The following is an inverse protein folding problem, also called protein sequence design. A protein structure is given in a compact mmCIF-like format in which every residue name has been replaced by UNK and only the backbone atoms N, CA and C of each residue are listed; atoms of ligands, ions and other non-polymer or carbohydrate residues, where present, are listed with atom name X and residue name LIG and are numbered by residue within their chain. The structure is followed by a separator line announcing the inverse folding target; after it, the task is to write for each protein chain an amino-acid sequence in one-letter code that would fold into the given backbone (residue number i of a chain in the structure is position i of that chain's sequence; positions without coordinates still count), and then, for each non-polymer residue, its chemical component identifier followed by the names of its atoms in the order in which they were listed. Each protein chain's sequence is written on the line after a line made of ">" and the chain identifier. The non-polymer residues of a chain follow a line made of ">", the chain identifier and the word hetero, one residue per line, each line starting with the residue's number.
data_IF_025437922121
#
_entry.id   IF_025437922121
#
_cell.length_a   1.000
_cell.length_b   1.000
_cell.length_c   1.000
_cell.angle_alpha   90.00
_cell.angle_beta   90.00
_cell.angle_gamma   90.00
#
_symmetry.space_group_name_H-M   'P 1'
#
loop_
_entity.id
_entity.type
_entity.pdbx_description
1 polymer ?
#
# COMPACT_ATOMS: atom_id res chain seq x y z
N UNK A 1 44.05 12.19 9.97
CA UNK A 1 43.29 13.18 10.82
C UNK A 1 42.43 14.08 10.70
N UNK A 2 41.21 14.36 10.92
CA UNK A 2 40.11 14.99 11.13
C UNK A 2 38.27 13.84 10.18
N UNK A 3 37.92 13.45 11.15
CA UNK A 3 37.02 13.48 10.86
C UNK A 3 35.77 14.89 10.28
N UNK A 4 34.69 14.75 9.61
CA UNK A 4 33.32 15.34 9.87
C UNK A 4 32.65 14.38 9.73
N UNK A 5 31.83 14.06 10.32
CA UNK A 5 30.69 12.86 10.66
C UNK A 5 29.48 13.54 9.86
N UNK A 6 28.55 12.89 9.34
CA UNK A 6 27.40 13.06 8.44
C UNK A 6 26.23 12.09 9.67
N UNK A 7 25.71 12.46 10.32
CA UNK A 7 24.76 11.48 11.08
C UNK A 7 23.42 11.55 10.20
N UNK A 8 22.95 10.98 9.33
CA UNK A 8 21.31 10.77 8.98
C UNK A 8 20.66 10.39 10.28
N UNK A 9 19.66 11.39 10.62
CA UNK A 9 18.53 10.91 11.52
C UNK A 9 17.40 10.12 10.48
N UNK A 10 17.51 8.95 10.95
CA UNK A 10 16.17 8.15 10.01
C UNK A 10 14.48 8.19 11.01
N UNK A 11 13.88 9.38 10.53
CA UNK A 11 12.54 9.82 11.05
C UNK A 11 11.68 9.28 10.46
N UNK A 12 11.51 7.78 11.76
CA UNK A 12 9.84 7.27 11.30
C UNK A 12 9.08 8.42 11.77
N UNK A 13 7.59 8.24 11.07
CA UNK A 13 6.71 9.31 11.37
C UNK A 13 6.14 8.40 11.91
N UNK A 14 5.40 8.73 12.98
CA UNK A 14 4.15 8.61 14.33
C UNK A 14 3.10 8.47 13.84
N UNK A 15 2.31 7.81 13.23
CA UNK A 15 0.67 8.18 13.01
C UNK A 15 -0.07 8.27 14.30
N UNK A 16 -0.25 9.33 14.62
CA UNK A 16 -1.05 9.75 15.71
C UNK A 16 -2.75 9.75 15.45
N UNK A 17 -3.41 8.80 16.83
CA UNK A 17 -4.26 8.96 16.93
C UNK A 17 -5.07 9.66 17.70
N UNK A 18 -6.06 10.34 16.75
CA UNK A 18 -6.78 11.61 17.88
C UNK A 18 -8.35 11.29 18.02
N UNK A 19 -8.87 10.71 18.90
CA UNK A 19 -10.26 10.59 19.20
C UNK A 19 -11.31 12.08 19.69
N UNK A 20 -11.71 12.48 18.66
CA UNK A 20 -12.53 13.69 18.86
C UNK A 20 -13.87 13.32 19.80
N UNK A 21 -13.98 14.27 20.85
CA UNK A 21 -15.68 14.74 21.51
C UNK A 21 -16.07 15.50 21.50
N UNK A 22 -17.15 15.64 20.88
CA UNK A 22 -18.17 16.81 20.73
C UNK A 22 -18.67 16.77 21.79
N UNK A 23 -18.87 17.84 22.30
CA UNK A 23 -19.61 18.67 23.78
C UNK A 23 -20.59 19.35 22.66
N UNK A 24 -22.24 18.98 22.49
CA UNK A 24 -22.53 20.01 22.38
C UNK A 24 -23.20 21.33 23.23
N UNK A 25 -23.00 22.20 23.30
CA UNK A 25 -23.60 23.57 24.17
C UNK A 25 -24.74 24.57 22.65
N UNK A 26 -25.75 24.54 23.45
CA UNK A 26 -26.98 25.38 21.79
C UNK A 26 -26.59 26.84 22.60
N UNK A 27 -26.82 27.72 21.92
CA UNK A 27 -26.84 29.23 22.05
C UNK A 27 -26.91 30.13 21.33
N UNK A 28 -28.56 31.02 21.21
CA UNK A 28 -29.13 31.27 19.41
C UNK A 28 -28.99 32.40 19.11
N UNK A 29 -29.19 32.43 18.19
CA UNK A 29 -29.57 34.01 17.06
C UNK A 29 -28.55 34.66 15.99
N UNK A 30 -28.76 34.55 14.71
CA UNK A 30 -29.17 35.34 13.65
C UNK A 30 -29.42 35.04 12.55
N UNK A 31 -29.99 35.28 11.85
CA UNK A 31 -31.00 35.15 10.25
C UNK A 31 -30.10 35.92 9.26
N UNK A 32 -29.75 35.64 8.19
CA UNK A 32 -29.49 35.95 7.08
C UNK A 32 -27.98 34.90 6.30
N UNK A 33 -28.33 33.93 5.79
CA UNK A 33 -27.78 34.11 4.00
C UNK A 33 -28.07 33.07 3.06
N UNK A 34 -28.24 33.11 1.93
CA UNK A 34 -27.75 32.37 0.84
C UNK A 34 -28.65 30.59 0.68
N UNK A 35 -29.57 30.37 0.51
CA UNK A 35 -29.30 29.43 -0.84
C UNK A 35 -28.57 28.13 -0.37
N UNK A 36 -28.53 27.02 0.44
CA UNK A 36 -27.86 26.03 0.46
C UNK A 36 -27.62 25.60 -0.60
N UNK A 37 -26.55 25.76 -1.70
CA UNK A 37 -25.60 24.91 -2.39
C UNK A 37 -25.60 23.45 -1.11
N UNK A 38 -26.39 22.47 -1.58
CA UNK A 38 -25.94 21.08 -1.09
C UNK A 38 -24.71 21.13 -1.11
N UNK A 39 -24.24 20.64 -0.09
CA UNK A 39 -22.94 19.81 -0.47
C UNK A 39 -22.86 18.33 -1.22
N UNK A 40 -22.45 18.60 -2.20
CA UNK A 40 -22.11 17.79 -3.46
C UNK A 40 -21.62 16.85 -1.97
N UNK A 41 -21.86 16.00 -2.42
CA UNK A 41 -21.27 14.60 -1.51
C UNK A 41 -19.51 14.60 -1.91
N UNK A 42 -19.03 15.10 -0.46
CA UNK A 42 -17.56 14.81 -0.68
C UNK A 42 -17.19 13.72 -1.13
N UNK A 43 -16.60 13.06 -2.31
CA UNK A 43 -15.86 11.55 -2.14
C UNK A 43 -15.65 11.74 -1.52
N UNK A 44 -15.53 11.05 0.33
CA UNK A 44 -14.30 10.71 1.08
C UNK A 44 -13.25 10.34 0.41
N UNK A 45 -12.34 10.87 0.62
CA UNK A 45 -10.84 10.27 0.39
C UNK A 45 -11.01 8.84 0.92
N UNK A 46 -10.66 7.72 -0.22
CA UNK A 46 -10.90 6.46 0.09
C UNK A 46 -9.94 6.36 1.67
N UNK A 47 -10.38 5.95 2.53
CA UNK A 47 -9.62 5.52 3.79
C UNK A 47 -8.70 4.43 3.71
N UNK A 48 -7.49 4.19 3.50
CA UNK A 48 -6.23 3.10 3.40
C UNK A 48 -7.57 2.03 4.29
N UNK A 49 -8.19 1.81 5.28
CA UNK A 49 -9.26 0.85 5.47
C UNK A 49 -10.18 0.89 4.94
N UNK A 50 -10.69 1.00 3.60
CA UNK A 50 -11.22 0.29 3.09
C UNK A 50 -11.01 -1.12 2.47
N UNK A 51 -11.93 -2.30 2.44
CA UNK A 51 -11.51 -3.78 2.27
C UNK A 51 -11.43 -4.01 0.78
N UNK A 52 -10.30 -4.39 0.27
CA UNK A 52 -9.91 -4.80 -0.61
C UNK A 52 -11.17 -5.33 -1.84
N UNK A 53 -11.39 -4.56 -2.74
CA UNK A 53 -12.53 -5.29 -3.33
C UNK A 53 -11.52 -6.54 -4.41
N UNK A 54 -12.22 -8.08 -3.93
CA UNK A 54 -11.29 -8.93 -4.53
C UNK A 54 -11.74 -9.46 -5.92
N UNK A 55 -11.03 -9.80 -6.66
CA UNK A 55 -11.61 -10.20 -7.90
C UNK A 55 -10.55 -11.56 -8.19
N UNK A 56 -11.37 -12.09 -8.86
CA UNK A 56 -10.47 -13.60 -9.45
C UNK A 56 -10.04 -12.71 -11.15
N UNK A 57 -8.29 -13.37 -10.54
CA UNK A 57 -7.62 -12.52 -11.57
C UNK A 57 -7.21 -13.30 -12.87
N UNK A 58 -7.28 -12.39 -13.92
CA UNK A 58 -6.79 -13.34 -15.22
C UNK A 58 -5.44 -13.12 -15.71
N UNK A 59 -4.79 -14.45 -16.43
CA UNK A 59 -3.69 -14.44 -16.99
C UNK A 59 -2.60 -13.18 -17.42
N UNK A 60 -4.31 -12.37 -18.41
CA UNK A 60 -4.16 -11.22 -19.26
C UNK A 60 -3.78 -10.39 -18.07
N UNK A 61 -4.57 -9.91 -16.97
CA UNK A 61 -4.49 -9.12 -16.17
C UNK A 61 -2.69 -9.03 -15.36
N UNK A 62 -2.48 -9.72 -14.67
CA UNK A 62 -1.21 -10.25 -14.37
C UNK A 62 -0.01 -9.60 -15.53
N UNK A 63 -0.31 -9.79 -17.06
CA UNK A 63 0.71 -9.65 -18.20
C UNK A 63 0.52 -8.39 -18.03
N UNK A 64 -0.37 -7.67 -18.29
CA UNK A 64 -0.66 -6.16 -18.18
C UNK A 64 0.13 -5.27 -17.11
N UNK A 65 -0.28 -5.88 -15.70
CA UNK A 65 0.31 -5.64 -14.72
C UNK A 65 1.92 -5.19 -15.12
N UNK A 66 2.91 -6.50 -15.28
CA UNK A 66 4.20 -6.70 -16.12
C UNK A 66 4.65 -5.71 -17.25
N UNK A 67 3.94 -5.54 -17.83
CA UNK A 67 3.86 -4.62 -18.87
C UNK A 67 4.19 -3.42 -18.95
N UNK A 68 3.12 -2.50 -17.56
CA UNK A 68 2.41 -1.34 -17.31
C UNK A 68 4.18 -1.25 -16.08
N UNK A 69 4.95 -1.64 -15.66
CA UNK A 69 5.45 -1.47 -14.17
C UNK A 69 6.71 -0.75 -14.99
N UNK A 70 7.20 -0.29 -16.22
CA UNK A 70 8.35 0.39 -16.51
C UNK A 70 8.05 1.69 -16.68
N UNK A 71 6.44 2.00 -17.02
CA UNK A 71 6.03 2.74 -17.69
C UNK A 71 5.56 3.64 -16.52
N UNK A 72 4.75 2.98 -15.58
CA UNK A 72 4.43 3.45 -13.96
C UNK A 72 5.36 4.00 -13.06
N UNK A 73 6.62 3.54 -12.75
CA UNK A 73 7.69 4.00 -12.20
C UNK A 73 7.67 5.07 -13.16
N UNK A 74 8.80 5.13 -14.07
CA UNK A 74 8.89 6.16 -14.51
C UNK A 74 8.22 7.72 -13.97
N UNK A 75 6.57 7.45 -13.49
CA UNK A 75 5.82 8.81 -13.19
C UNK A 75 5.89 8.74 -11.96
N UNK A 76 6.79 7.98 -10.93
CA UNK A 76 7.26 7.73 -9.68
C UNK A 76 7.34 9.21 -8.92
N UNK A 77 8.53 9.85 -9.93
CA UNK A 77 9.31 11.13 -9.05
C UNK A 77 7.78 12.21 -9.56
N UNK A 78 6.70 12.13 -10.06
CA UNK A 78 5.65 13.04 -10.12
C UNK A 78 4.39 12.38 -9.41
N UNK A 79 4.57 11.54 -8.88
CA UNK A 79 3.50 11.65 -7.92
C UNK A 79 3.87 12.18 -6.60
N UNK A 80 2.76 12.62 -5.77
CA UNK A 80 2.91 13.51 -4.56
C UNK A 80 3.41 12.22 -3.64
N UNK A 81 4.44 12.90 -2.99
CA UNK A 81 5.19 12.18 -1.50
C UNK A 81 3.82 11.71 -0.87
N UNK A 82 3.12 12.92 -0.24
CA UNK A 82 1.72 12.72 0.47
C UNK A 82 0.67 11.86 -0.66
N UNK A 83 -0.12 10.76 0.17
CA UNK A 83 -0.99 10.11 -0.80
C UNK A 83 -2.40 10.98 -0.14
N UNK A 84 -2.86 11.77 0.44
CA UNK A 84 -3.64 12.87 0.59
C UNK A 84 -3.83 13.89 -0.08
N UNK A 85 -2.38 14.08 -0.96
CA UNK A 85 -2.79 15.34 -1.72
C UNK A 85 -2.79 14.45 -3.51
N UNK A 86 -3.85 14.68 -4.16
CA UNK A 86 -4.38 14.45 -4.83
C UNK A 86 -3.33 14.88 -6.22
N UNK A 87 -2.98 13.73 -7.15
CA UNK A 87 -2.01 14.17 -8.24
C UNK A 87 -2.10 15.16 -9.13
N UNK A 88 -1.28 15.45 -9.94
CA UNK A 88 -1.27 16.37 -10.92
C UNK A 88 -2.30 15.86 -12.69
N UNK A 89 -3.48 16.62 -12.57
CA UNK A 89 -4.75 16.21 -13.86
C UNK A 89 -3.84 15.22 -15.18
N UNK A 90 -2.65 15.75 -15.48
CA UNK A 90 -1.86 15.50 -16.46
C UNK A 90 -1.35 14.14 -16.03
N UNK A 91 -0.70 13.88 -14.93
CA UNK A 91 -0.27 12.59 -14.22
C UNK A 91 -0.70 11.51 -14.49
N UNK A 92 -2.28 12.18 -13.73
CA UNK A 92 -3.42 10.64 -13.28
C UNK A 92 -3.92 10.22 -14.95
N UNK A 93 -4.02 11.17 -16.19
CA UNK A 93 -3.81 11.09 -17.87
C UNK A 93 -2.74 10.42 -18.35
N UNK A 94 -1.46 10.12 -17.53
CA UNK A 94 -0.50 9.38 -18.57
C UNK A 94 -0.48 8.09 -17.40
N UNK A 95 -0.85 8.19 -16.26
CA UNK A 95 -1.41 6.80 -15.27
C UNK A 95 -2.66 6.15 -16.12
N UNK A 96 -3.05 6.72 -16.47
CA UNK A 96 -4.70 5.86 -17.13
C UNK A 96 -4.18 5.79 -18.56
N UNK A 97 -3.56 6.32 -19.55
CA UNK A 97 -2.87 5.75 -20.82
C UNK A 97 -1.89 4.82 -20.78
N UNK A 98 -1.13 4.80 -19.82
CA UNK A 98 -0.60 3.78 -19.54
C UNK A 98 -1.24 2.15 -19.14
N UNK A 99 -1.96 2.19 -18.52
CA UNK A 99 -2.86 0.92 -17.95
C UNK A 99 -3.64 1.01 -19.23
N UNK A 100 -4.27 1.62 -19.89
CA UNK A 100 -4.93 1.29 -21.18
C UNK A 100 -3.87 0.62 -22.32
N UNK A 101 -2.79 1.02 -22.63
CA UNK A 101 -1.58 0.46 -23.26
C UNK A 101 -1.58 -0.65 -23.14
N UNK A 102 -1.77 -1.19 -21.87
CA UNK A 102 -0.92 -2.58 -21.46
C UNK A 102 -2.50 -3.31 -21.04
N UNK A 103 -3.72 -3.28 -21.45
CA UNK A 103 -4.82 -4.19 -21.94
C UNK A 103 -5.91 -3.79 -20.70
N UNK A 104 -5.76 -2.92 -19.53
CA UNK A 104 -6.70 -2.17 -18.70
C UNK A 104 -7.67 -1.21 -19.61
N UNK A 105 -8.76 -1.23 -18.84
CA UNK A 105 -9.85 -0.01 -19.30
C UNK A 105 -8.97 1.05 -18.63
N UNK A 106 -8.85 1.30 -17.40
CA UNK A 106 -8.16 2.34 -16.76
C UNK A 106 -6.94 2.40 -15.56
N UNK A 107 -6.68 3.14 -15.44
CA UNK A 107 -5.61 3.04 -14.11
C UNK A 107 -6.83 2.92 -12.94
N UNK A 108 -7.66 2.62 -12.45
CA UNK A 108 -8.59 2.25 -12.12
C UNK A 108 -8.72 1.08 -11.27
N UNK A 109 -8.52 0.23 -12.51
CA UNK A 109 -8.45 -0.99 -12.74
C UNK A 109 -6.97 -1.55 -12.98
N UNK A 110 -6.21 -0.69 -13.33
CA UNK A 110 -4.89 -1.47 -12.83
C UNK A 110 -4.78 -1.43 -11.59
N UNK A 111 -4.71 -0.31 -10.45
CA UNK A 111 -4.45 -0.46 -9.03
C UNK A 111 -5.19 -1.48 -8.95
N UNK A 112 -6.60 -2.03 -9.04
CA UNK A 112 -7.49 -2.98 -8.06
C UNK A 112 -6.95 -4.14 -8.57
N UNK A 113 -6.35 -4.57 -9.83
CA UNK A 113 -5.56 -5.72 -10.26
C UNK A 113 -4.41 -5.75 -9.21
N UNK A 114 -3.25 -5.08 -9.33
CA UNK A 114 -2.60 -4.65 -8.52
C UNK A 114 -2.74 -5.04 -6.85
N UNK A 115 -3.67 -4.32 -6.15
CA UNK A 115 -3.94 -4.96 -4.66
C UNK A 115 -4.42 -6.17 -4.73
N UNK A 116 -5.27 -6.92 -5.50
CA UNK A 116 -5.15 -8.32 -5.58
C UNK A 116 -4.50 -9.43 -5.80
N UNK A 117 -3.08 -8.58 -6.60
CA UNK A 117 -1.97 -9.44 -6.66
C UNK A 117 -1.04 -9.27 -5.31
N UNK A 118 -0.89 -8.22 -4.68
CA UNK A 118 -0.32 -7.96 -3.54
C UNK A 118 -0.98 -8.40 -2.18
N UNK A 119 -2.31 -8.57 -2.04
CA UNK A 119 -3.36 -9.04 -0.79
C UNK A 119 -2.82 -11.04 -1.18
N UNK A 120 -2.30 -11.37 -2.86
CA UNK A 120 -1.77 -12.73 -2.37
C UNK A 120 -0.42 -13.02 -2.28
N UNK A 121 0.42 -12.25 -2.65
CA UNK A 121 1.62 -11.95 -2.89
C UNK A 121 2.59 -12.09 -1.23
N UNK A 122 1.60 -11.01 -0.54
CA UNK A 122 1.69 -11.00 0.86
C UNK A 122 2.28 -12.46 1.36
N UNK A 123 1.13 -12.71 1.20
CA UNK A 123 1.41 -14.68 1.62
C UNK A 123 2.39 -15.91 1.44
N UNK A 124 3.06 -15.17 0.23
CA UNK A 124 4.01 -16.25 0.01
C UNK A 124 5.40 -16.15 0.77
N UNK A 125 6.55 -17.12 0.82
CA UNK A 125 7.52 -17.35 1.66
C UNK A 125 8.55 -17.04 0.61
N UNK A 126 9.06 -15.86 0.57
CA UNK A 126 10.27 -15.37 -0.62
C UNK A 126 11.49 -16.11 -0.91
N UNK A 127 11.78 -17.37 0.48
CA UNK A 127 12.47 -18.39 0.41
C UNK A 127 12.11 -19.28 -0.84
N UNK A 128 11.04 -19.87 -0.11
CA UNK A 128 10.47 -21.19 -0.80
C UNK A 128 9.84 -21.22 -1.90
N UNK A 129 9.28 -19.86 -2.39
CA UNK A 129 8.06 -19.51 -3.45
C UNK A 129 6.89 -20.32 -3.00
N UNK A 130 6.42 -20.68 -2.01
CA UNK A 130 5.01 -21.17 -1.72
C UNK A 130 4.04 -20.41 -1.03
N UNK A 131 2.63 -20.46 -1.00
CA UNK A 131 2.05 -19.92 -0.30
C UNK A 131 1.55 -20.20 0.88
N UNK A 132 1.99 -19.49 1.78
CA UNK A 132 2.10 -20.11 3.37
C UNK A 132 1.47 -19.32 4.09
N UNK A 133 0.88 -18.18 3.51
CA UNK A 133 -0.36 -17.16 3.78
C UNK A 133 0.36 -15.82 5.11
N UNK A 134 -0.14 -14.91 4.84
CA UNK A 134 0.57 -13.67 5.54
C UNK A 134 0.80 -14.03 7.11
N UNK A 135 0.11 -14.77 7.75
CA UNK A 135 0.35 -14.77 9.32
C UNK A 135 1.88 -15.47 9.46
N UNK A 136 2.00 -16.73 8.80
CA UNK A 136 3.27 -17.36 8.55
C UNK A 136 4.30 -16.97 7.88
N UNK A 137 4.33 -15.86 6.95
CA UNK A 137 5.18 -15.24 6.54
C UNK A 137 5.67 -13.69 7.73
N UNK A 138 4.99 -13.10 7.84
CA UNK A 138 5.13 -12.49 9.32
C UNK A 138 5.91 -12.88 10.81
N UNK A 139 5.14 -14.12 11.10
CA UNK A 139 6.26 -15.02 11.98
C UNK A 139 7.83 -15.52 11.41
N UNK A 140 7.48 -15.75 10.22
CA UNK A 140 9.34 -15.76 9.60
C UNK A 140 10.31 -14.92 9.73
N UNK A 141 9.11 -13.41 9.00
CA UNK A 141 10.23 -12.15 9.29
C UNK A 141 10.20 -11.72 10.50
N UNK A 142 9.75 -12.24 11.54
CA UNK A 142 10.17 -11.61 13.00
C UNK A 142 10.89 -12.80 13.70
N UNK A 143 11.13 -13.45 12.81
CA UNK A 143 12.71 -14.68 13.65
C UNK A 143 14.00 -14.27 12.85
N UNK A 144 13.39 -14.01 12.00
CA UNK A 144 14.91 -13.09 11.01
C UNK A 144 15.32 -12.07 11.85
N UNK A 145 14.32 -10.90 12.08
CA UNK A 145 14.69 -9.53 12.38
C UNK A 145 15.35 -10.07 14.08
N UNK A 146 14.56 -11.17 14.94
CA UNK A 146 15.61 -11.33 15.86
C UNK A 146 16.83 -12.08 15.64
N UNK A 147 17.03 -12.51 14.75
CA UNK A 147 18.63 -14.06 14.19
C UNK A 147 19.22 -12.27 13.85
N UNK A 148 18.74 -11.33 13.48
CA UNK A 148 19.83 -10.64 12.67
C UNK A 148 21.09 -9.71 13.55
N UNK A 149 22.09 -10.25 13.90
CA UNK A 149 23.03 -9.37 15.14
C UNK A 149 23.41 -8.28 14.47
N UNK A 150 22.85 -7.65 12.78
CA UNK A 150 24.02 -6.44 12.98
C UNK A 150 22.40 -5.52 13.17
N UNK A 151 21.44 -5.30 13.64
CA UNK A 151 20.44 -4.43 13.92
C UNK A 151 21.07 -4.19 14.77
N UNK A 152 20.59 -2.87 15.27
CA UNK A 152 20.76 -2.31 17.05
C UNK A 152 19.55 -2.51 18.18
N UNK A 153 19.85 -2.90 19.01
CA UNK A 153 18.97 -3.82 19.72
C UNK A 153 17.35 -2.78 20.00
N UNK A 154 17.55 -1.44 20.21
CA UNK A 154 16.28 -0.82 20.08
C UNK A 154 15.45 -0.51 19.26
N UNK A 155 16.13 -0.60 17.55
CA UNK A 155 15.59 -0.90 16.56
C UNK A 155 14.42 -2.37 16.27
N UNK A 156 15.50 -3.32 16.73
CA UNK A 156 15.30 -4.87 16.78
C UNK A 156 13.97 -4.82 17.84
N UNK A 157 13.65 -4.76 18.71
CA UNK A 157 13.00 -4.40 19.99
C UNK A 157 11.41 -3.23 19.09
N UNK A 158 11.70 -2.38 18.40
CA UNK A 158 10.60 -1.96 18.33
C UNK A 158 10.17 -2.37 17.01
N UNK A 159 10.44 -2.90 15.77
CA UNK A 159 10.43 -3.61 14.88
C UNK A 159 9.59 -5.01 15.17
N UNK A 160 10.23 -6.15 15.90
CA UNK A 160 9.45 -6.98 16.52
C UNK A 160 8.53 -6.63 17.41
N UNK A 161 8.31 -5.52 18.25
CA UNK A 161 6.96 -5.36 18.17
C UNK A 161 6.15 -4.76 17.65
N UNK A 162 6.49 -4.09 16.48
CA UNK A 162 5.52 -3.45 15.35
C UNK A 162 4.77 -4.43 14.75
N UNK A 163 5.60 -5.67 14.67
CA UNK A 163 5.12 -6.96 13.23
C UNK A 163 4.12 -8.13 14.53
N UNK A 164 4.67 -7.72 15.92
CA UNK A 164 3.68 -8.94 17.09
C UNK A 164 2.43 -7.97 17.36
N UNK A 165 2.51 -6.61 17.08
CA UNK A 165 1.30 -5.86 17.15
C UNK A 165 0.34 -6.17 16.18
N UNK A 166 1.01 -6.15 14.77
CA UNK A 166 0.72 -6.33 13.15
C UNK A 166 -0.16 -8.00 13.10
N UNK A 167 0.30 -8.86 13.85
CA UNK A 167 0.06 -10.40 13.98
C UNK A 167 -1.35 -10.34 15.13
N UNK A 168 -1.52 -9.35 15.73
CA UNK A 168 -2.94 -9.12 16.09
C UNK A 168 -4.23 -8.98 15.23
N UNK A 169 -3.63 -8.85 14.38
CA UNK A 169 -4.88 -8.09 13.06
C UNK A 169 -5.03 -9.14 11.93
N UNK A 170 -6.22 -10.00 11.98
CA UNK A 170 -6.64 -11.17 11.25
C UNK A 170 -6.23 -10.29 9.91
N UNK A 171 -5.32 -11.08 8.62
CA UNK A 171 -5.28 -10.99 7.26
C UNK A 171 -6.67 -11.07 7.27
N UNK A 172 -7.11 -10.31 5.38
CA UNK A 172 -8.28 -10.31 4.76
C UNK A 172 -7.70 -11.85 3.69
N UNK A 173 -9.25 -12.52 4.36
CA UNK A 173 -9.60 -13.70 3.72
C UNK A 173 -9.42 -13.44 2.24
N UNK A 174 -8.70 -14.35 1.51
CA UNK A 174 -8.35 -14.47 0.32
C UNK A 174 -9.89 -15.99 -0.32
N UNK A 175 -10.96 -14.43 -1.11
CA UNK A 175 -11.83 -14.90 -1.42
C UNK A 175 -11.39 -16.16 -2.83
N UNK A 176 -10.66 -15.48 -3.46
CA UNK A 176 -10.86 -15.88 -4.78
C UNK A 176 -9.36 -17.09 -5.02
N UNK A 177 -9.43 -18.25 -4.45
CA UNK A 177 -8.35 -18.88 -3.97
C UNK A 177 -7.23 -19.57 -5.36
N UNK A 178 -8.25 -19.35 -6.87
CA UNK A 178 -7.41 -19.48 -7.98
C UNK A 178 -6.22 -18.56 -8.24
N UNK A 179 -6.22 -17.08 -7.12
CA UNK A 179 -5.35 -16.55 -7.56
C UNK A 179 -4.06 -16.84 -6.88
N UNK A 180 -4.03 -17.94 -5.78
CA UNK A 180 -2.81 -18.17 -5.53
C UNK A 180 -2.08 -18.83 -6.47
N UNK A 181 -2.79 -19.82 -7.27
CA UNK A 181 -1.51 -20.88 -8.30
C UNK A 181 -1.54 -19.33 -9.43
N UNK A 182 -1.66 -18.55 -10.00
CA UNK A 182 -2.01 -18.06 -10.14
C UNK A 182 -0.85 -16.64 -10.05
N UNK A 183 -0.67 -16.31 -8.89
CA UNK A 183 0.62 -15.25 -8.83
C UNK A 183 1.30 -16.41 -8.26
N UNK A 184 1.62 -17.30 -7.78
CA UNK A 184 2.57 -18.54 -7.83
C UNK A 184 3.30 -19.08 -9.64
N UNK A 185 2.99 -18.92 -10.50
CA UNK A 185 2.88 -19.37 -11.43
C UNK A 185 4.22 -17.97 -11.64
N UNK A 186 3.91 -16.53 -12.00
CA UNK A 186 4.34 -15.43 -11.83
C UNK A 186 5.36 -14.69 -10.81
N UNK A 187 5.33 -15.61 -9.94
CA UNK A 187 5.98 -14.92 -8.56
C UNK A 187 7.14 -14.22 -8.87
N UNK A 188 8.39 -15.16 -9.24
CA UNK A 188 9.59 -14.37 -9.50
C UNK A 188 9.50 -12.77 -10.34
N UNK A 189 8.34 -12.69 -11.38
CA UNK A 189 8.12 -11.34 -12.07
C UNK A 189 7.42 -10.55 -10.92
N UNK A 190 6.40 -10.77 -10.74
CA UNK A 190 5.60 -10.03 -9.64
C UNK A 190 6.55 -9.19 -8.77
N UNK A 191 7.06 -10.56 -8.24
CA UNK A 191 8.32 -9.69 -6.69
C UNK A 191 8.86 -8.88 -7.04
N UNK A 192 9.89 -9.38 -8.35
CA UNK A 192 10.81 -7.98 -8.48
C UNK A 192 9.78 -6.89 -9.20
N UNK A 193 9.02 -6.96 -10.01
CA UNK A 193 8.08 -5.70 -10.59
C UNK A 193 7.35 -5.09 -9.40
N UNK A 194 7.36 -5.84 -8.42
CA UNK A 194 6.00 -4.84 -7.54
C UNK A 194 6.71 -4.87 -5.97
N UNK A 195 7.74 -5.18 -6.01
CA UNK A 195 8.83 -4.65 -5.06
C UNK A 195 8.93 -3.37 -4.89
N UNK A 196 8.77 -2.93 -3.54
CA UNK A 196 8.80 -1.37 -3.06
C UNK A 196 10.41 -1.27 -3.15
N UNK A 197 10.91 0.03 -4.19
CA UNK A 197 12.00 0.08 -4.45
C UNK A 197 12.97 0.36 -3.27
N UNK A 198 13.25 -0.65 -3.44
CA UNK A 198 15.16 -0.46 -2.37
C UNK A 198 15.51 0.13 -3.38
N UNK A 199 15.89 1.60 -3.13
CA UNK A 199 17.13 2.30 -3.79
C UNK A 199 18.05 1.58 -3.89
N UNK A 200 18.40 1.42 -5.51
CA UNK A 200 20.07 0.63 -5.61
C UNK A 200 20.79 1.61 -5.98
#
# INVERSE_FOLDING_TARGET
>A
MRDIGRSTIIGIAIASLILFVVAVSAGNNALAQATRSSPAPAEAAPSDDAPIKQIALTEKQIEGVLAAQKDMNALDDKLPDNPNVKPDSKVIAQLDAIAKKSGFASYAEYNNVVDNISLVLGGFDPTTKKYIGVQEVLKQQIAAVQADTKMPAKEKKQAVDDMNAALQTPPPVIENKGNIDLVAKYYDKLAGALAESEDE
#
